data_IF_056148448344
#
_entry.id   IF_056148448344
#
_cell.length_a   1.000
_cell.length_b   1.000
_cell.length_c   1.000
_cell.angle_alpha   90.00
_cell.angle_beta   90.00
_cell.angle_gamma   90.00
#
_symmetry.space_group_name_H-M   'P 1'
#
loop_
_entity.id
_entity.type
_entity.pdbx_description
1 polymer ?
#
# COMPACT_ATOMS: atom_id res chain seq x y z
N UNK A 1 83.22 -84.71 -109.63
CA UNK A 1 82.32 -83.78 -110.00
C UNK A 1 80.99 -84.26 -108.93
N UNK A 2 81.04 -85.81 -108.28
CA UNK A 2 80.31 -86.13 -106.91
C UNK A 2 80.36 -85.53 -105.82
N UNK A 3 81.03 -85.49 -105.37
CA UNK A 3 81.73 -84.35 -103.87
C UNK A 3 80.85 -83.23 -103.60
N UNK A 4 81.20 -82.47 -104.91
CA UNK A 4 80.71 -81.27 -105.49
C UNK A 4 79.16 -81.00 -105.34
N UNK A 5 78.45 -81.93 -105.57
CA UNK A 5 77.54 -82.10 -105.80
C UNK A 5 76.73 -82.59 -104.11
N UNK A 6 76.90 -83.49 -103.35
CA UNK A 6 76.58 -84.20 -102.08
C UNK A 6 77.03 -82.66 -101.66
N UNK A 7 77.91 -81.71 -101.53
CA UNK A 7 78.49 -80.49 -100.74
C UNK A 7 77.36 -79.79 -101.31
N UNK A 8 76.74 -79.26 -102.75
CA UNK A 8 75.81 -78.48 -102.89
C UNK A 8 74.13 -78.92 -102.20
N UNK A 9 73.59 -80.35 -101.86
CA UNK A 9 72.80 -81.06 -101.50
C UNK A 9 72.74 -80.75 -100.20
N UNK A 10 73.75 -80.54 -99.35
CA UNK A 10 73.87 -80.52 -97.91
C UNK A 10 74.12 -78.98 -97.56
N UNK A 11 74.40 -78.36 -98.62
CA UNK A 11 73.98 -76.60 -98.22
C UNK A 11 72.44 -76.22 -98.49
N UNK A 12 72.26 -76.87 -99.67
CA UNK A 12 70.40 -76.18 -99.90
C UNK A 12 69.85 -77.09 -98.45
N UNK A 13 69.95 -78.80 -98.17
CA UNK A 13 69.29 -78.93 -96.58
C UNK A 13 69.53 -78.19 -95.93
N UNK A 14 71.01 -77.63 -95.72
CA UNK A 14 71.04 -76.66 -94.22
C UNK A 14 70.42 -75.35 -94.91
N UNK A 15 70.44 -74.66 -95.80
CA UNK A 15 69.84 -73.35 -96.01
C UNK A 15 67.46 -73.72 -96.18
N UNK A 16 67.42 -74.52 -96.56
CA UNK A 16 66.10 -75.36 -96.40
C UNK A 16 65.55 -75.17 -94.50
N UNK A 17 66.66 -76.05 -93.99
CA UNK A 17 66.35 -76.54 -91.93
C UNK A 17 66.36 -74.68 -91.62
N UNK A 18 67.24 -73.92 -92.25
CA UNK A 18 67.39 -72.67 -91.80
C UNK A 18 66.03 -71.50 -91.82
N UNK A 19 65.34 -71.66 -93.34
CA UNK A 19 64.49 -71.25 -93.70
C UNK A 19 63.02 -71.41 -92.53
N UNK A 20 63.20 -72.84 -92.64
CA UNK A 20 61.88 -73.10 -91.55
C UNK A 20 61.93 -72.62 -90.32
N UNK A 21 63.31 -72.66 -89.74
CA UNK A 21 63.34 -72.62 -87.68
C UNK A 21 63.09 -71.02 -87.86
N UNK A 22 63.27 -70.22 -88.96
CA UNK A 22 63.46 -68.80 -89.45
C UNK A 22 61.71 -68.56 -89.51
N UNK A 23 60.80 -69.31 -90.36
CA UNK A 23 59.48 -68.98 -90.19
C UNK A 23 58.85 -69.41 -88.85
N UNK A 24 59.21 -70.39 -88.54
CA UNK A 24 58.66 -71.20 -87.23
C UNK A 24 59.36 -69.85 -85.85
N UNK A 25 60.28 -69.43 -85.86
CA UNK A 25 60.47 -67.76 -85.13
C UNK A 25 60.06 -66.75 -85.63
N UNK A 26 59.52 -66.27 -86.56
CA UNK A 26 58.47 -65.31 -86.90
C UNK A 26 57.10 -65.71 -86.44
N UNK A 27 56.87 -66.78 -86.39
CA UNK A 27 55.24 -67.39 -86.42
C UNK A 27 55.39 -67.03 -84.78
N UNK A 28 56.14 -67.18 -83.75
CA UNK A 28 56.28 -67.43 -82.74
C UNK A 28 56.26 -66.06 -81.96
N UNK A 29 57.24 -64.78 -82.81
CA UNK A 29 56.95 -63.66 -82.75
C UNK A 29 55.63 -62.76 -82.77
N UNK A 30 54.96 -63.38 -83.68
CA UNK A 30 53.63 -62.87 -84.52
C UNK A 30 52.89 -63.13 -82.80
N UNK A 31 52.90 -64.57 -82.86
CA UNK A 31 52.19 -64.93 -81.26
C UNK A 31 52.41 -64.04 -80.28
N UNK A 32 53.79 -63.79 -80.16
CA UNK A 32 53.84 -62.59 -78.52
C UNK A 32 53.41 -61.51 -79.33
N UNK A 33 53.72 -61.31 -80.10
CA UNK A 33 53.08 -59.70 -80.52
C UNK A 33 51.61 -59.72 -80.47
N UNK A 34 50.86 -60.56 -80.53
CA UNK A 34 49.37 -60.69 -80.26
C UNK A 34 49.22 -60.89 -78.60
N UNK A 35 49.57 -61.48 -77.89
CA UNK A 35 49.77 -61.51 -76.86
C UNK A 35 49.96 -60.23 -76.05
N UNK A 36 51.23 -59.65 -76.14
CA UNK A 36 51.54 -58.13 -75.86
C UNK A 36 50.48 -56.66 -76.12
N UNK A 37 50.18 -57.69 -77.43
CA UNK A 37 48.76 -56.43 -77.77
C UNK A 37 47.42 -56.61 -76.73
N UNK A 38 47.22 -57.79 -76.50
CA UNK A 38 46.07 -57.96 -75.54
C UNK A 38 46.27 -57.38 -74.36
N UNK A 39 47.50 -58.06 -73.71
CA UNK A 39 47.92 -57.18 -72.34
C UNK A 39 48.29 -55.47 -72.40
N UNK A 40 48.65 -55.16 -73.43
CA UNK A 40 48.38 -53.39 -73.62
C UNK A 40 47.06 -53.45 -73.39
N UNK A 41 46.15 -54.11 -73.77
CA UNK A 41 44.72 -53.07 -74.14
C UNK A 41 44.18 -53.82 -72.89
N UNK A 42 44.77 -54.56 -71.68
CA UNK A 42 44.26 -54.72 -69.89
C UNK A 42 44.59 -54.03 -69.71
N UNK A 43 46.07 -53.23 -69.75
CA UNK A 43 46.83 -52.91 -69.15
C UNK A 43 45.58 -51.41 -68.98
N UNK A 44 45.45 -50.61 -70.14
CA UNK A 44 44.53 -49.74 -70.74
C UNK A 44 43.33 -49.58 -70.07
N UNK A 45 42.79 -50.59 -70.16
CA UNK A 45 41.39 -50.58 -69.70
C UNK A 45 41.61 -50.29 -67.81
N UNK A 46 42.55 -51.22 -66.94
CA UNK A 46 42.56 -51.18 -65.80
C UNK A 46 43.25 -49.97 -65.23
N UNK A 47 43.81 -49.14 -66.27
CA UNK A 47 44.06 -47.57 -66.10
C UNK A 47 43.05 -46.91 -65.89
N UNK A 48 42.28 -46.85 -66.84
CA UNK A 48 40.99 -46.26 -66.89
C UNK A 48 39.91 -46.33 -66.10
N UNK A 49 40.43 -47.63 -65.29
CA UNK A 49 39.10 -48.78 -64.41
C UNK A 49 39.70 -47.26 -62.92
N UNK A 50 41.03 -47.42 -62.79
CA UNK A 50 41.69 -46.85 -61.64
C UNK A 50 41.86 -45.53 -61.65
N UNK A 51 41.68 -44.34 -62.52
CA UNK A 51 41.05 -43.50 -63.00
C UNK A 51 39.97 -43.07 -62.65
N UNK A 52 38.71 -43.81 -62.93
CA UNK A 52 37.42 -43.63 -62.39
C UNK A 52 36.97 -43.86 -60.72
N UNK A 53 37.95 -45.12 -60.15
CA UNK A 53 37.88 -45.13 -59.22
C UNK A 53 38.37 -44.06 -58.13
N UNK A 54 39.54 -43.26 -58.88
CA UNK A 54 39.94 -42.05 -58.18
C UNK A 54 39.32 -40.74 -58.03
N UNK A 55 38.56 -40.39 -58.81
CA UNK A 55 37.28 -39.72 -59.27
C UNK A 55 36.48 -40.26 -58.33
N UNK A 56 35.38 -41.22 -57.76
CA UNK A 56 35.28 -41.38 -57.28
C UNK A 56 35.53 -41.39 -55.50
N UNK A 57 36.29 -41.56 -55.29
CA UNK A 57 37.31 -41.87 -54.11
C UNK A 57 37.20 -40.10 -53.61
N UNK A 58 37.47 -39.05 -55.04
CA UNK A 58 37.80 -37.68 -54.62
C UNK A 58 36.42 -37.03 -53.99
N UNK A 59 35.42 -37.56 -55.32
CA UNK A 59 34.13 -37.04 -55.02
C UNK A 59 33.36 -37.47 -53.58
N UNK A 60 33.84 -38.83 -52.65
CA UNK A 60 32.99 -39.59 -51.43
C UNK A 60 33.88 -38.78 -50.53
N UNK A 61 35.63 -37.96 -50.70
CA UNK A 61 36.07 -37.43 -50.10
C UNK A 61 35.78 -36.40 -49.43
N UNK A 62 35.11 -35.17 -50.91
CA UNK A 62 34.36 -34.33 -50.66
C UNK A 62 32.81 -34.30 -49.92
N UNK A 63 32.42 -34.88 -49.96
CA UNK A 63 30.83 -35.18 -49.33
C UNK A 63 31.25 -35.41 -48.04
N UNK A 64 32.20 -35.93 -47.41
CA UNK A 64 32.69 -36.29 -46.08
C UNK A 64 32.86 -35.30 -45.66
N UNK A 65 33.65 -34.41 -46.20
CA UNK A 65 33.91 -33.29 -45.43
C UNK A 65 33.01 -32.21 -45.64
N UNK A 66 32.21 -32.27 -46.51
CA UNK A 66 30.57 -31.27 -46.18
C UNK A 66 29.59 -31.67 -45.19
N UNK A 67 29.76 -33.44 -44.63
CA UNK A 67 28.77 -33.64 -43.60
C UNK A 67 29.34 -33.34 -42.57
N UNK A 68 30.76 -33.52 -43.23
CA UNK A 68 30.94 -33.50 -41.61
C UNK A 68 30.96 -31.58 -40.97
N UNK A 69 31.46 -30.69 -42.10
CA UNK A 69 31.10 -29.44 -41.88
C UNK A 69 29.46 -28.96 -41.28
N UNK A 70 28.42 -30.20 -41.86
CA UNK A 70 27.19 -29.64 -41.21
C UNK A 70 26.70 -30.28 -39.71
N UNK A 71 27.34 -31.21 -39.65
CA UNK A 71 27.52 -31.81 -38.41
C UNK A 71 28.18 -30.84 -37.29
N UNK A 72 29.77 -30.73 -37.77
CA UNK A 72 29.81 -29.57 -37.06
C UNK A 72 28.90 -27.73 -36.36
N UNK A 73 28.10 -27.49 -37.75
CA UNK A 73 27.23 -26.10 -37.82
C UNK A 73 25.76 -27.09 -36.85
N UNK A 74 25.63 -27.95 -36.89
CA UNK A 74 24.36 -28.64 -36.30
C UNK A 74 25.00 -28.75 -34.82
N UNK A 75 26.18 -28.87 -34.32
CA UNK A 75 26.57 -29.04 -33.09
C UNK A 75 26.68 -27.34 -32.58
N UNK A 76 26.92 -26.69 -33.55
CA UNK A 76 27.20 -25.18 -32.52
C UNK A 76 25.86 -24.93 -32.58
N UNK A 77 24.30 -25.39 -32.81
CA UNK A 77 23.25 -24.85 -33.36
C UNK A 77 22.30 -25.25 -31.97
N UNK A 78 23.14 -26.64 -31.72
CA UNK A 78 22.42 -27.26 -30.69
C UNK A 78 22.83 -26.69 -29.12
N UNK A 79 24.56 -26.30 -28.87
CA UNK A 79 24.78 -25.40 -28.17
C UNK A 79 24.06 -24.14 -27.86
N UNK A 80 24.04 -23.39 -29.04
CA UNK A 80 23.17 -22.20 -28.79
C UNK A 80 21.90 -22.23 -28.09
N UNK A 81 20.76 -23.69 -28.90
CA UNK A 81 19.64 -23.59 -28.28
C UNK A 81 19.94 -24.20 -26.81
N UNK A 82 20.46 -25.03 -26.16
CA UNK A 82 20.36 -25.30 -25.24
C UNK A 82 21.23 -24.34 -24.16
N UNK A 83 21.72 -23.41 -24.41
CA UNK A 83 22.05 -21.97 -23.61
C UNK A 83 20.81 -21.13 -23.66
N UNK A 84 20.24 -20.92 -24.36
CA UNK A 84 19.51 -20.02 -24.71
C UNK A 84 17.78 -20.89 -23.35
N UNK A 85 17.90 -22.52 -23.75
CA UNK A 85 16.52 -22.87 -23.29
C UNK A 85 16.97 -22.51 -21.41
N UNK A 86 18.52 -22.88 -21.23
CA UNK A 86 18.72 -22.71 -19.66
C UNK A 86 18.13 -21.17 -19.12
N UNK A 87 18.86 -20.40 -19.94
CA UNK A 87 18.57 -18.73 -19.37
C UNK A 87 16.77 -19.04 -19.47
N UNK A 88 16.27 -19.26 -20.84
CA UNK A 88 14.56 -18.67 -20.45
C UNK A 88 13.81 -19.72 -18.50
N UNK A 89 14.68 -20.94 -19.04
CA UNK A 89 14.54 -21.54 -17.65
C UNK A 89 14.57 -21.00 -16.39
N UNK A 90 15.84 -20.09 -16.50
CA UNK A 90 16.21 -19.26 -15.47
C UNK A 90 15.78 -18.09 -14.77
N UNK A 91 14.83 -17.36 -16.33
CA UNK A 91 14.22 -15.89 -16.17
C UNK A 91 12.89 -16.91 -15.72
N UNK A 92 11.94 -17.75 -16.38
CA UNK A 92 10.68 -18.54 -16.17
C UNK A 92 10.90 -18.44 -14.34
N UNK A 93 11.98 -19.38 -13.85
CA UNK A 93 11.85 -19.37 -12.05
C UNK A 93 11.89 -18.10 -11.43
N UNK A 94 13.23 -17.20 -11.62
CA UNK A 94 12.55 -15.26 -11.26
C UNK A 94 11.35 -15.25 -11.47
N UNK A 95 10.81 -15.32 -12.52
CA UNK A 95 8.93 -14.99 -12.54
C UNK A 95 8.47 -15.76 -11.68
N UNK A 96 8.71 -17.01 -11.21
CA UNK A 96 7.47 -17.48 -10.46
C UNK A 96 7.77 -17.64 -9.14
N UNK A 97 9.06 -17.13 -8.68
CA UNK A 97 8.99 -16.71 -7.21
C UNK A 97 8.84 -15.38 -7.23
N UNK A 98 8.96 -14.26 -7.65
CA UNK A 98 8.27 -13.35 -8.03
C UNK A 98 6.88 -12.87 -7.92
N UNK A 99 6.26 -13.51 -8.72
CA UNK A 99 4.91 -13.91 -8.52
C UNK A 99 4.36 -14.58 -7.10
N UNK A 100 5.33 -15.63 -6.97
CA UNK A 100 5.19 -15.97 -5.77
C UNK A 100 5.69 -15.15 -3.98
N UNK A 101 6.02 -14.06 -4.46
CA UNK A 101 6.70 -13.04 -4.04
C UNK A 101 5.37 -11.89 -3.47
N UNK A 102 4.55 -11.53 -4.61
CA UNK A 102 3.63 -10.79 -5.19
C UNK A 102 2.34 -11.60 -4.52
N UNK A 103 1.91 -12.55 -4.25
CA UNK A 103 0.63 -13.22 -3.85
C UNK A 103 0.84 -13.36 -2.35
N UNK A 104 2.20 -13.68 -1.87
CA UNK A 104 2.21 -13.34 -0.34
C UNK A 104 1.71 -11.92 0.38
N UNK A 105 2.28 -11.14 -0.48
CA UNK A 105 1.96 -9.66 -0.36
C UNK A 105 0.50 -9.28 -0.25
N UNK A 106 -0.25 -10.16 -1.23
CA UNK A 106 -1.42 -9.96 -1.45
C UNK A 106 -2.41 -10.81 -0.18
N UNK A 107 -1.90 -11.91 0.04
CA UNK A 107 -2.49 -12.20 1.19
C UNK A 107 -2.54 -11.25 2.25
N UNK A 108 -1.07 -10.65 2.72
CA UNK A 108 -0.78 -9.95 3.65
C UNK A 108 -1.60 -8.89 3.82
N UNK A 109 -1.72 -8.33 2.77
CA UNK A 109 -2.80 -7.04 2.54
C UNK A 109 -4.18 -7.56 2.92
N UNK A 110 -4.86 -8.58 2.30
CA UNK A 110 -6.13 -9.52 2.59
C UNK A 110 -6.23 -9.28 3.71
N UNK A 111 -5.56 -10.08 4.81
CA UNK A 111 -5.38 -10.19 6.14
C UNK A 111 -5.29 -8.69 6.95
N UNK A 112 -4.76 -7.76 6.35
CA UNK A 112 -4.63 -6.17 6.91
C UNK A 112 -6.08 -5.41 6.82
N UNK A 113 -6.51 -5.67 5.16
CA UNK A 113 -8.17 -5.42 5.39
C UNK A 113 -9.24 -6.16 6.29
N UNK A 114 -8.76 -7.36 6.18
CA UNK A 114 -10.02 -7.83 7.10
C UNK A 114 -10.10 -7.68 8.33
N UNK A 115 -8.79 -7.62 9.35
CA UNK A 115 -8.61 -6.67 10.36
C UNK A 115 -9.29 -5.22 11.50
N UNK A 116 -8.83 -4.88 9.74
CA UNK A 116 -9.32 -3.17 9.35
C UNK A 116 -10.57 -3.29 9.64
N UNK A 117 -11.63 -4.53 8.62
CA UNK A 117 -12.31 -4.24 8.85
C UNK A 117 -13.60 -4.66 9.68
N UNK A 118 -12.95 -5.62 10.58
CA UNK A 118 -13.26 -6.49 12.09
C UNK A 118 -13.17 -4.70 13.12
N UNK A 119 -12.29 -3.86 13.09
CA UNK A 119 -12.44 -3.07 14.04
C UNK A 119 -13.01 -1.74 13.70
N UNK A 120 -13.16 -1.54 12.55
CA UNK A 120 -14.30 -0.82 11.98
C UNK A 120 -15.98 -0.76 12.71
N UNK A 121 -16.16 -2.44 12.36
CA UNK A 121 -17.22 -3.02 12.72
C UNK A 121 -17.67 -2.83 14.31
N UNK A 122 -16.23 -3.00 15.15
CA UNK A 122 -16.47 -2.95 16.68
C UNK A 122 -16.48 -1.72 16.74
N UNK A 123 -15.92 -0.74 16.51
CA UNK A 123 -15.96 1.04 16.50
C UNK A 123 -17.24 1.58 16.36
N UNK A 124 -18.34 0.97 15.26
CA UNK A 124 -19.51 1.62 14.69
C UNK A 124 -20.25 0.89 15.77
N UNK A 125 -19.91 -0.38 16.26
CA UNK A 125 -20.75 -0.79 17.55
C UNK A 125 -20.73 -0.08 18.93
N UNK A 126 -19.93 -0.11 19.43
CA UNK A 126 -19.46 0.94 20.71
C UNK A 126 -20.17 2.23 20.38
N UNK A 127 -19.78 3.26 18.91
CA UNK A 127 -20.46 4.48 18.73
C UNK A 127 -22.06 4.29 18.57
N UNK A 128 -22.50 3.19 18.53
CA UNK A 128 -24.11 3.06 18.11
C UNK A 128 -24.50 3.03 19.72
N UNK A 129 -23.76 2.03 20.65
CA UNK A 129 -24.17 1.86 22.13
C UNK A 129 -24.00 3.26 22.62
N UNK A 130 -23.10 4.21 22.65
CA UNK A 130 -23.13 4.76 23.38
C UNK A 130 -24.17 6.33 23.16
N UNK A 131 -24.49 6.14 21.81
CA UNK A 131 -25.19 7.04 21.46
C UNK A 131 -26.76 6.92 21.96
N UNK A 132 -26.63 5.46 21.70
CA UNK A 132 -28.66 4.81 22.56
C UNK A 132 -28.63 5.43 23.94
N UNK A 133 -27.37 5.11 24.45
CA UNK A 133 -26.69 5.82 26.13
C UNK A 133 -27.24 6.74 26.11
N UNK A 134 -26.79 7.41 25.58
CA UNK A 134 -26.55 9.13 25.88
C UNK A 134 -28.73 9.77 25.17
N UNK A 135 -28.96 8.95 24.28
CA UNK A 135 -30.36 8.70 24.20
C UNK A 135 -31.30 8.55 25.85
N UNK A 136 -31.19 7.59 26.02
CA UNK A 136 -31.31 6.76 27.13
C UNK A 136 -31.70 7.74 28.35
N UNK A 137 -30.31 8.52 28.78
CA UNK A 137 -29.63 9.14 29.43
C UNK A 137 -30.53 11.05 29.50
N UNK A 138 -30.82 11.21 28.31
CA UNK A 138 -31.68 12.21 28.32
C UNK A 138 -33.41 12.22 27.92
N UNK A 139 -33.63 11.20 27.53
CA UNK A 139 -34.79 10.65 28.40
C UNK A 139 -35.25 10.84 29.70
N UNK A 140 -34.43 9.79 30.55
CA UNK A 140 -34.65 10.06 31.77
C UNK A 140 -34.34 11.47 32.76
N UNK A 141 -33.67 12.33 31.74
CA UNK A 141 -33.20 14.17 32.05
C UNK A 141 -34.99 14.69 32.13
N UNK A 142 -35.18 14.82 30.96
CA UNK A 142 -36.68 14.88 30.76
C UNK A 142 -37.76 14.94 31.80
N UNK A 143 -38.00 13.11 32.04
CA UNK A 143 -38.51 12.57 32.57
C UNK A 143 -38.34 13.30 34.29
N UNK A 144 -37.53 13.60 34.54
CA UNK A 144 -36.83 14.20 35.96
C UNK A 144 -37.38 15.51 36.30
N UNK A 145 -36.91 16.55 34.91
CA UNK A 145 -37.67 17.73 34.57
C UNK A 145 -38.82 17.67 34.52
N UNK A 146 -40.20 16.37 33.66
CA UNK A 146 -41.56 16.85 33.67
C UNK A 146 -41.96 16.55 35.24
N UNK A 147 -41.24 15.50 36.05
CA UNK A 147 -41.70 15.28 37.59
C UNK A 147 -41.35 16.62 38.62
N UNK A 148 -40.55 17.03 38.18
CA UNK A 148 -39.99 18.47 39.19
C UNK A 148 -41.04 19.43 38.86
N UNK A 149 -41.11 19.48 37.12
CA UNK A 149 -42.83 20.75 37.04
C UNK A 149 -43.75 20.16 37.79
N UNK A 150 -44.21 18.96 37.41
CA UNK A 150 -45.41 18.34 38.10
C UNK A 150 -45.44 18.68 39.80
N UNK A 151 -44.44 18.22 39.75
CA UNK A 151 -44.21 18.55 41.83
C UNK A 151 -44.45 19.80 42.39
N UNK A 152 -43.81 20.68 41.60
CA UNK A 152 -43.90 22.30 41.46
C UNK A 152 -45.31 22.71 41.61
N UNK A 153 -46.00 22.16 40.48
CA UNK A 153 -47.31 22.48 40.31
C UNK A 153 -48.33 22.19 41.22
N UNK A 154 -47.94 20.79 41.71
CA UNK A 154 -49.02 20.74 43.09
C UNK A 154 -48.59 21.20 44.17
N UNK A 155 -47.20 21.99 44.58
CA UNK A 155 -47.26 22.37 45.81
C UNK A 155 -47.79 23.71 45.28
N UNK A 156 -48.09 24.77 44.01
CA UNK A 156 -48.40 25.36 43.47
C UNK A 156 -50.33 25.92 43.99
N UNK A 157 -50.74 24.63 43.47
CA UNK A 157 -52.14 24.35 43.87
C UNK A 157 -52.58 24.42 45.67
N UNK A 158 -51.90 23.30 46.55
CA UNK A 158 -52.11 23.32 47.84
C UNK A 158 -51.91 25.21 48.55
N UNK A 159 -50.67 25.56 48.12
CA UNK A 159 -50.45 27.04 48.30
C UNK A 159 -52.14 28.23 47.90
N UNK A 160 -52.68 27.51 46.84
CA UNK A 160 -53.77 28.27 46.35
C UNK A 160 -54.89 27.99 47.03
N UNK A 161 -55.24 26.62 47.47
CA UNK A 161 -56.00 25.81 48.50
C UNK A 161 -56.10 26.48 49.90
N UNK A 162 -54.90 26.61 50.35
CA UNK A 162 -54.57 27.36 51.03
C UNK A 162 -54.96 28.89 51.88
N UNK A 163 -54.44 29.45 50.59
CA UNK A 163 -55.21 30.59 50.49
C UNK A 163 -56.79 30.79 50.75
N UNK A 164 -57.31 30.08 49.64
CA UNK A 164 -58.81 30.11 49.60
C UNK A 164 -59.37 30.01 51.14
N UNK A 165 -58.60 28.85 51.81
CA UNK A 165 -59.20 28.49 53.04
C UNK A 165 -59.26 29.98 54.12
N UNK A 166 -57.99 30.36 54.00
CA UNK A 166 -57.82 31.67 54.33
C UNK A 166 -58.41 32.82 54.60
N UNK A 167 -58.70 33.23 53.45
CA UNK A 167 -60.29 33.99 52.59
C UNK A 167 -61.17 33.53 52.71
N UNK A 168 -61.29 32.64 52.96
CA UNK A 168 -62.95 31.95 53.36
C UNK A 168 -62.76 32.48 55.33
N UNK A 169 -62.44 32.29 56.06
CA UNK A 169 -61.73 32.39 57.19
C UNK A 169 -61.72 33.64 57.63
N UNK A 170 -61.35 34.76 56.64
CA UNK A 170 -61.53 35.95 56.85
C UNK A 170 -62.46 36.41 56.66
N UNK A 171 -63.70 36.10 55.57
CA UNK A 171 -64.94 36.59 55.32
C UNK A 171 -65.94 35.97 56.42
N UNK A 172 -65.89 35.05 57.25
CA UNK A 172 -66.26 34.20 57.99
C UNK A 172 -65.76 35.17 59.41
N UNK A 173 -65.17 35.65 59.70
CA UNK A 173 -64.11 36.71 60.74
C UNK A 173 -65.03 38.09 60.43
N UNK A 174 -65.11 38.61 58.84
CA UNK A 174 -65.87 39.65 58.82
C UNK A 174 -67.41 39.78 59.38
N UNK A 175 -68.15 38.29 58.72
CA UNK A 175 -69.35 38.20 58.82
C UNK A 175 -69.78 38.00 60.43
N UNK A 176 -68.80 37.44 61.61
CA UNK A 176 -69.15 37.84 62.52
C UNK A 176 -68.66 39.09 63.56
N UNK A 177 -67.60 39.78 63.08
CA UNK A 177 -67.61 41.31 63.29
C UNK A 177 -68.77 42.05 63.41
N UNK A 178 -69.09 42.30 61.50
CA UNK A 178 -70.97 42.68 61.59
C UNK A 178 -71.58 42.25 62.10
N UNK A 179 -71.26 40.91 62.87
CA UNK A 179 -73.27 40.72 63.70
C UNK A 179 -72.82 40.88 65.15
N UNK A 180 -71.75 40.64 65.33
CA UNK A 180 -71.34 42.08 66.97
C UNK A 180 -71.51 43.02 66.43
N UNK A 181 -71.13 44.22 65.57
CA UNK A 181 -71.30 45.75 65.69
C UNK A 181 -72.65 45.58 65.47
N UNK A 182 -73.22 44.83 64.69
CA UNK A 182 -75.06 45.25 65.03
C UNK A 182 -75.89 44.76 66.01
N UNK A 183 -75.19 43.90 67.04
CA UNK A 183 -75.63 43.82 68.72
C UNK A 183 -75.52 45.15 68.90
N UNK A 184 -74.14 45.48 68.93
CA UNK A 184 -73.97 47.36 69.33
C UNK A 184 -74.83 47.94 69.53
N UNK A 185 -75.25 48.20 67.67
CA UNK A 185 -76.28 49.10 67.19
C UNK A 185 -77.59 48.83 67.95
N UNK A 186 -78.19 47.56 68.09
CA UNK A 186 -79.36 47.31 68.82
C UNK A 186 -79.06 47.73 70.32
N UNK A 187 -78.00 47.90 70.93
CA UNK A 187 -77.65 48.12 72.53
C UNK A 187 -77.58 49.98 72.48
N UNK A 188 -77.39 50.28 71.67
CA UNK A 188 -77.12 52.12 71.67
C UNK A 188 -78.07 53.15 71.32
N UNK A 189 -79.35 53.44 72.29
CA UNK A 189 -79.67 54.79 71.99
C UNK A 189 -78.93 56.25 72.20
N UNK A 190 -78.57 56.77 70.50
CA UNK A 190 -78.10 57.70 70.41
C UNK A 190 -79.28 58.74 70.05
N UNK A 191 -79.28 59.92 70.46
CA UNK A 191 -78.71 60.93 70.35
C UNK A 191 -78.32 62.19 71.04
N UNK A 192 -76.90 63.04 70.73
CA UNK A 192 -76.39 64.31 70.34
C UNK A 192 -76.61 64.88 71.76
N UNK A 193 -76.17 66.42 71.95
CA UNK A 193 -74.60 67.21 71.72
C UNK A 193 -73.87 68.42 72.52
N UNK A 194 -73.28 68.83 72.30
CA UNK A 194 -72.65 69.90 72.84
C UNK A 194 -70.84 70.31 73.36
N UNK A 195 -70.28 71.19 72.37
CA UNK A 195 -69.45 72.68 73.05
C UNK A 195 -67.99 72.39 73.02
N UNK A 196 -67.15 72.45 72.33
CA UNK A 196 -65.97 73.43 72.74
C UNK A 196 -65.52 74.02 73.88
N UNK A 197 -64.27 73.50 74.44
CA UNK A 197 -63.74 74.63 75.06
C UNK A 197 -62.02 74.41 75.13
N UNK A 198 -60.81 75.19 74.42
CA UNK A 198 -59.72 74.77 74.22
C UNK A 198 -58.55 75.54 75.12
N UNK A 199 -57.53 74.05 74.85
CA UNK A 199 -56.19 74.88 75.27
C UNK A 199 -55.90 75.43 76.99
N UNK A 200 -54.76 74.61 77.47
CA UNK A 200 -53.81 74.95 77.77
C UNK A 200 -52.72 73.95 78.53
N UNK A 201 -53.04 72.86 78.69
CA UNK A 201 -52.12 71.65 79.34
C UNK A 201 -51.10 71.39 78.18
N UNK A 202 -51.41 71.50 77.17
CA UNK A 202 -50.57 70.89 75.93
C UNK A 202 -48.65 71.54 76.16
N UNK A 203 -48.78 72.57 76.15
CA UNK A 203 -47.88 72.96 75.87
C UNK A 203 -46.57 73.04 77.54
N UNK A 204 -46.86 72.67 78.37
CA UNK A 204 -46.11 72.24 79.65
C UNK A 204 -45.23 70.54 79.54
N UNK A 205 -46.30 69.77 78.66
CA UNK A 205 -45.78 68.05 79.00
C UNK A 205 -44.44 68.30 77.24
N UNK A 206 -44.41 68.70 76.90
CA UNK A 206 -43.44 69.17 75.74
C UNK A 206 -41.99 69.59 76.45
N UNK A 207 -41.68 69.90 77.60
CA UNK A 207 -40.84 70.39 78.53
C UNK A 207 -40.12 69.77 79.49
N UNK A 208 -40.22 68.23 79.43
CA UNK A 208 -39.97 67.81 80.66
C UNK A 208 -39.44 66.46 80.11
N UNK A 209 -39.16 65.78 78.65
CA UNK A 209 -38.75 64.40 78.28
C UNK A 209 -37.40 64.78 77.41
N UNK A 210 -36.44 65.65 77.92
CA UNK A 210 -35.53 65.66 77.29
C UNK A 210 -34.81 64.47 76.76
N UNK A 211 -33.86 64.37 75.40
CA UNK A 211 -33.42 63.18 75.09
C UNK A 211 -31.76 62.91 75.52
N UNK A 212 -31.50 61.80 75.68
CA UNK A 212 -30.16 60.97 76.05
C UNK A 212 -29.98 59.30 75.42
N UNK A 213 -28.22 59.22 74.49
CA UNK A 213 -28.27 57.88 74.32
C UNK A 213 -27.60 57.30 75.59
N UNK A 214 -26.87 56.12 75.83
CA UNK A 214 -26.24 55.32 75.00
C UNK A 214 -26.32 53.59 75.78
N UNK A 215 -26.77 52.84 75.26
CA UNK A 215 -25.51 52.08 73.94
C UNK A 215 -25.74 50.17 74.72
N UNK A 216 -24.89 49.58 74.03
CA UNK A 216 -24.65 47.80 73.82
C UNK A 216 -25.84 47.39 72.86
N UNK A 217 -24.88 46.76 71.82
CA UNK A 217 -24.62 45.89 70.86
C UNK A 217 -26.18 44.95 70.46
N UNK A 218 -26.69 44.61 69.27
CA UNK A 218 -26.63 43.25 68.92
C UNK A 218 -26.07 42.95 67.33
N UNK A 219 -25.17 41.69 67.09
CA UNK A 219 -24.53 41.17 65.53
C UNK A 219 -25.64 41.11 64.56
N UNK A 220 -25.02 40.68 63.88
CA UNK A 220 -26.21 40.71 62.29
C UNK A 220 -26.70 39.36 61.99
N UNK A 221 -27.09 39.58 60.41
CA UNK A 221 -26.62 39.85 59.61
C UNK A 221 -27.93 40.37 58.43
N UNK A 222 -27.52 40.87 57.36
CA UNK A 222 -28.33 41.47 56.07
C UNK A 222 -29.06 40.63 55.60
N UNK A 223 -30.00 40.91 54.66
CA UNK A 223 -30.15 40.39 53.23
C UNK A 223 -30.52 41.56 52.39
N UNK A 224 -30.11 42.30 52.09
CA UNK A 224 -29.79 42.95 50.44
C UNK A 224 -28.68 42.78 49.49
N UNK A 225 -29.11 42.25 48.47
CA UNK A 225 -27.96 42.12 47.30
C UNK A 225 -29.77 42.32 45.91
N UNK A 226 -29.14 43.72 45.33
CA UNK A 226 -29.33 43.79 44.29
C UNK A 226 -28.88 44.57 43.73
N UNK A 227 -27.89 45.11 42.54
CA UNK A 227 -27.78 46.45 41.67
C UNK A 227 -25.94 46.15 41.53
N UNK A 228 -25.37 45.48 40.47
CA UNK A 228 -24.88 46.33 39.08
C UNK A 228 -23.34 46.56 39.50
N UNK A 229 -22.72 46.55 38.38
CA UNK A 229 -21.51 47.18 37.75
C UNK A 229 -19.96 46.38 38.82
N UNK A 230 -19.28 46.66 37.78
CA UNK A 230 -18.44 46.98 36.25
C UNK A 230 -17.38 46.12 36.64
N UNK A 231 -16.63 45.78 34.91
CA UNK A 231 -16.23 45.18 34.66
C UNK A 231 -14.33 45.70 35.11
N UNK A 232 -13.15 45.22 35.21
CA UNK A 232 -12.07 44.77 34.90
C UNK A 232 -11.19 43.86 35.13
N UNK A 233 -10.77 42.61 34.64
CA UNK A 233 -9.47 42.91 33.88
C UNK A 233 -7.97 43.26 34.20
N UNK A 234 -7.07 42.30 35.14
CA UNK A 234 -6.00 42.49 34.57
C UNK A 234 -5.46 41.03 35.92
N UNK A 235 -4.27 40.26 34.99
CA UNK A 235 -2.79 40.20 36.09
C UNK A 235 -2.77 38.51 36.23
N UNK A 236 -2.80 37.97 35.90
CA UNK A 236 -1.50 36.52 36.55
C UNK A 236 -0.78 36.69 37.70
N UNK A 237 -0.17 35.43 37.82
CA UNK A 237 0.15 34.83 39.40
C UNK A 237 1.57 35.02 39.73
N UNK A 238 1.55 34.68 40.99
CA UNK A 238 3.08 34.06 41.10
C UNK A 238 2.72 32.86 42.11
N UNK A 239 3.38 31.59 41.94
CA UNK A 239 3.65 30.49 42.70
C UNK A 239 4.60 31.15 43.91
N UNK A 240 4.20 29.92 44.87
CA UNK A 240 5.72 30.06 45.74
C UNK A 240 5.26 28.53 46.59
N UNK A 241 5.62 27.76 45.78
CA UNK A 241 6.80 26.45 46.70
C UNK A 241 7.03 26.17 48.13
N UNK A 242 7.11 24.95 48.77
CA UNK A 242 7.54 24.18 50.14
C UNK A 242 6.28 24.28 50.72
N UNK A 243 6.17 22.60 51.15
CA UNK A 243 6.98 21.47 51.22
C UNK A 243 6.37 21.31 52.88
N UNK A 244 6.67 19.40 53.17
CA UNK A 244 6.75 18.94 54.47
C UNK A 244 4.93 18.83 55.38
N UNK A 245 5.06 17.40 55.47
CA UNK A 245 5.75 16.64 55.87
C UNK A 245 5.47 15.54 56.61
N UNK A 246 5.61 14.03 57.26
CA UNK A 246 5.00 13.43 57.67
C UNK A 246 3.51 13.12 57.59
N UNK A 247 3.21 11.49 57.25
CA UNK A 247 3.06 10.49 57.97
C UNK A 247 2.46 10.24 59.47
N UNK A 248 1.50 9.32 59.14
CA UNK A 248 1.39 7.51 59.32
C UNK A 248 0.09 6.92 59.57
N UNK A 249 0.10 5.56 59.07
CA UNK A 249 -0.61 4.55 59.56
C UNK A 249 -2.24 4.54 59.52
N UNK A 250 -2.54 3.51 59.06
CA UNK A 250 -3.43 2.42 59.91
C UNK A 250 -4.51 1.84 58.96
N UNK A 251 -4.08 0.64 58.10
CA UNK A 251 -4.74 -0.71 57.45
C UNK A 251 -5.72 -0.87 56.86
N UNK A 252 -5.80 -0.99 55.50
CA UNK A 252 -6.76 -1.96 54.66
C UNK A 252 -6.51 -2.07 53.68
N UNK A 253 -6.64 -3.56 53.29
CA UNK A 253 -7.01 -4.21 51.82
C UNK A 253 -6.41 -4.00 50.62
N UNK A 254 -5.73 -4.80 49.96
CA UNK A 254 -5.84 -6.01 49.05
C UNK A 254 -5.24 -5.48 47.87
N UNK A 255 -4.21 -5.99 46.81
CA UNK A 255 -4.21 -6.14 45.67
C UNK A 255 -3.37 -7.02 45.42
N UNK A 256 -3.14 -7.92 44.54
CA UNK A 256 -1.94 -8.71 44.48
C UNK A 256 -0.90 -8.37 43.88
N UNK A 257 0.44 -9.06 43.42
CA UNK A 257 1.79 -8.67 42.51
C UNK A 257 1.83 -8.19 41.27
N UNK A 258 2.73 -7.76 40.71
CA UNK A 258 2.98 -8.02 38.76
C UNK A 258 3.82 -9.42 39.09
N UNK A 259 3.05 -9.78 37.81
CA UNK A 259 3.76 -11.52 37.23
C UNK A 259 4.78 -10.96 36.43
N UNK A 260 6.28 -11.22 36.46
CA UNK A 260 7.02 -11.45 35.23
C UNK A 260 6.50 -11.52 34.01
N UNK A 261 6.96 -11.56 32.91
CA UNK A 261 6.69 -11.76 31.95
C UNK A 261 8.19 -12.03 30.97
N UNK A 262 8.84 -12.95 30.61
CA UNK A 262 9.88 -13.12 29.59
C UNK A 262 10.20 -12.63 29.11
N UNK A 263 11.17 -12.01 28.13
CA UNK A 263 12.49 -11.87 27.25
C UNK A 263 11.84 -12.15 25.62
N UNK A 264 11.87 -11.03 24.97
CA UNK A 264 13.05 -11.34 24.23
C UNK A 264 13.84 -9.26 22.92
N UNK A 265 14.55 -9.57 23.20
CA UNK A 265 15.23 -7.99 22.34
C UNK A 265 15.91 -8.94 21.45
N UNK A 266 15.77 -7.74 20.07
CA UNK A 266 16.94 -7.60 19.71
C UNK A 266 16.09 -6.38 18.33
N UNK A 267 17.52 -5.56 18.31
CA UNK A 267 17.20 -4.42 17.32
C UNK A 267 18.10 -4.74 16.03
N UNK A 268 17.47 -4.15 14.97
CA UNK A 268 17.69 -3.99 13.63
C UNK A 268 19.38 -2.98 13.65
N UNK A 269 20.05 -3.10 12.82
CA UNK A 269 21.17 -3.32 12.12
C UNK A 269 22.66 -3.98 12.35
N UNK A 270 23.76 -3.71 11.43
CA UNK A 270 23.82 -3.18 10.16
C UNK A 270 24.94 -3.90 9.86
N UNK A 271 24.88 -4.98 8.49
CA UNK A 271 25.87 -5.61 8.04
C UNK A 271 26.30 -4.60 6.62
N UNK A 272 26.82 -3.36 6.89
CA UNK A 272 28.12 -3.41 5.34
C UNK A 272 29.19 -3.80 5.48
N UNK A 273 29.23 -4.77 4.00
CA UNK A 273 30.41 -4.61 3.28
C UNK A 273 30.45 -5.89 2.37
N UNK A 274 29.99 -5.15 1.00
CA UNK A 274 29.98 -6.29 0.27
C UNK A 274 29.92 -5.19 -1.27
N UNK A 275 31.18 -4.66 -2.27
CA UNK A 275 31.25 -3.92 -3.49
C UNK A 275 30.20 -4.24 -4.45
N UNK A 276 29.78 -3.18 -4.71
CA UNK A 276 28.63 -3.34 -6.09
C UNK A 276 27.75 -2.27 -6.40
N UNK A 277 28.96 -1.59 -7.56
CA UNK A 277 28.16 -0.57 -8.33
C UNK A 277 26.41 -0.01 -8.14
N UNK A 278 25.88 1.09 -7.83
CA UNK A 278 25.18 1.82 -8.19
C UNK A 278 24.78 1.80 -9.31
N UNK A 279 24.15 1.00 -10.16
CA UNK A 279 23.41 1.19 -11.45
C UNK A 279 21.73 1.28 -11.66
N UNK A 280 21.62 2.61 -11.65
CA UNK A 280 20.22 2.70 -12.00
C UNK A 280 19.78 2.26 -13.17
N UNK A 281 19.36 1.38 -13.94
CA UNK A 281 18.69 1.04 -15.17
C UNK A 281 17.20 1.40 -14.85
N UNK A 282 16.36 2.31 -15.34
CA UNK A 282 15.40 2.71 -15.73
C UNK A 282 14.90 2.47 -17.32
N UNK A 283 14.33 1.21 -17.40
CA UNK A 283 14.47 1.25 -18.79
C UNK A 283 13.19 1.29 -19.39
N UNK A 284 12.82 2.05 -19.92
CA UNK A 284 11.11 2.21 -21.16
C UNK A 284 11.83 2.65 -22.61
N UNK A 285 11.88 1.94 -23.22
CA UNK A 285 11.60 2.18 -24.76
C UNK A 285 10.47 1.03 -25.21
N UNK A 286 10.03 2.12 -26.22
CA UNK A 286 9.24 1.15 -27.32
C UNK A 286 9.49 0.82 -28.38
N UNK A 287 9.15 -0.36 -29.27
CA UNK A 287 9.93 -0.92 -30.31
C UNK A 287 9.95 0.43 -31.60
N UNK A 288 11.09 0.07 -32.20
CA UNK A 288 10.83 0.60 -33.61
C UNK A 288 11.83 0.59 -34.85
N UNK A 289 11.84 -0.63 -35.73
CA UNK A 289 12.64 -0.80 -36.81
C UNK A 289 13.58 0.43 -37.22
N UNK A 290 14.51 1.20 -38.09
CA UNK A 290 15.00 0.63 -38.85
C UNK A 290 16.20 0.61 -38.97
N UNK A 291 17.50 0.52 -40.17
CA UNK A 291 18.80 0.39 -40.54
C UNK A 291 19.18 1.95 -41.13
N UNK A 292 20.34 2.80 -40.43
CA UNK A 292 20.79 3.47 -41.50
C UNK A 292 22.38 3.81 -40.80
N UNK A 293 22.92 3.76 -41.86
CA UNK A 293 24.90 3.83 -41.66
C UNK A 293 25.44 4.86 -41.35
N UNK A 294 26.36 4.74 -39.90
CA UNK A 294 26.95 6.15 -38.88
C UNK A 294 28.16 6.13 -39.70
N UNK A 295 27.89 7.86 -40.39
CA UNK A 295 29.48 8.32 -40.36
C UNK A 295 29.82 8.89 -38.59
N UNK A 296 31.17 9.16 -38.41
CA UNK A 296 31.38 9.61 -36.92
C UNK A 296 31.68 10.70 -37.57
N UNK A 297 30.92 11.86 -37.11
CA UNK A 297 30.78 12.97 -36.65
C UNK A 297 30.03 14.08 -36.16
N UNK A 298 28.33 12.98 -36.40
CA UNK A 298 27.37 14.20 -36.53
C UNK A 298 27.23 14.33 -34.38
N UNK A 299 27.05 15.38 -33.59
CA UNK A 299 26.74 15.47 -32.39
C UNK A 299 25.13 15.31 -32.53
N UNK A 300 24.82 15.10 -31.51
CA UNK A 300 23.25 15.20 -30.69
C UNK A 300 22.62 16.81 -31.04
N UNK A 301 22.97 17.60 -31.11
CA UNK A 301 23.11 19.47 -31.09
C UNK A 301 22.40 19.34 -32.40
N UNK A 302 22.64 18.83 -33.24
CA UNK A 302 22.76 18.67 -34.68
C UNK A 302 20.95 18.56 -35.63
N UNK A 303 21.07 17.12 -34.86
CA UNK A 303 19.92 16.63 -34.83
C UNK A 303 18.42 17.16 -34.66
N UNK A 304 18.37 18.24 -33.46
CA UNK A 304 17.38 18.50 -32.46
C UNK A 304 17.24 20.25 -34.08
N UNK A 305 17.92 20.39 -34.39
CA UNK A 305 17.57 21.69 -35.26
C UNK A 305 16.94 21.46 -36.70
N UNK A 306 17.17 19.84 -37.40
CA UNK A 306 16.23 19.36 -38.54
C UNK A 306 14.66 19.06 -38.76
N UNK A 307 14.04 18.69 -37.17
CA UNK A 307 12.87 18.50 -37.26
C UNK A 307 11.96 19.78 -36.79
N UNK A 308 12.10 20.42 -37.34
CA UNK A 308 11.37 22.25 -37.62
C UNK A 308 10.94 21.95 -38.55
N UNK A 309 9.94 21.35 -39.68
CA UNK A 309 9.63 22.09 -40.96
C UNK A 309 8.58 23.06 -40.51
N UNK A 310 9.06 24.06 -41.31
CA UNK A 310 8.27 25.50 -41.60
C UNK A 310 7.05 24.97 -42.45
N UNK A 311 6.24 26.02 -42.67
CA UNK A 311 5.10 25.41 -43.52
C UNK A 311 5.66 25.71 -45.34
N UNK A 312 5.52 24.82 -45.86
CA UNK A 312 5.35 25.06 -47.14
C UNK A 312 4.08 25.23 -47.89
N UNK A 313 4.29 26.34 -48.69
CA UNK A 313 3.06 26.89 -49.57
C UNK A 313 2.63 25.78 -50.21
N UNK A 314 1.44 25.97 -50.25
CA UNK A 314 0.27 24.90 -51.38
C UNK A 314 0.54 25.38 -52.55
N UNK A 315 1.19 24.60 -53.66
CA UNK A 315 1.10 25.12 -54.75
C UNK A 315 -0.95 25.51 -55.97
N UNK A 316 -0.75 26.02 -56.63
CA UNK A 316 -1.67 26.49 -58.13
C UNK A 316 -3.17 25.89 -57.97
N UNK A 317 -3.73 27.19 -58.41
CA UNK A 317 -4.88 27.07 -59.71
C UNK A 317 -6.20 27.79 -59.42
N UNK A 318 -5.74 29.18 -60.02
CA UNK A 318 -6.80 29.20 -61.27
C UNK A 318 -6.23 30.66 -61.73
#
# INVERSE_FOLDING_TARGET
>A
LQGRHEQLQAQKANVEAQELALLAERERLMQDGHRQRGLEEELRRLQSEHDRAQMLLAEVSRERGELQGERGELRGRLARLELERAQLEMQSQRLRESNQQLDLSACRLTTQCELLTELRSAQEEENRQLLAEVQALSRENRQLLERSLESRDHLHREQREYLDQLNALRREKQKLVEKIMDQYRVLEPGPLPRTKKGSWLADKVKRLMRPRREGVLPGGPRPWADGAGSTESLGGPPEMELSEGREADGTGSRSPAPMRRAQSSLCLRDETLAGGQRRKLSSRFPVGRSSESFSPGDTPRQRFRQRWPGPTPSSRGK
#
